data_IF_674490981702
#
_entry.id   IF_674490981702
#
_cell.length_a   1.000
_cell.length_b   1.000
_cell.length_c   1.000
_cell.angle_alpha   90.00
_cell.angle_beta   90.00
_cell.angle_gamma   90.00
#
_symmetry.space_group_name_H-M   'P 1'
#
loop_
_entity.id
_entity.type
_entity.pdbx_description
1 polymer ?
#
# COMPACT_ATOMS: atom_id res chain seq x y z
N UNK A 1 9.84 24.41 -27.09
CA UNK A 1 8.59 25.43 -26.43
C UNK A 1 8.65 25.60 -24.60
N UNK A 2 9.16 26.17 -24.24
CA UNK A 2 9.00 25.84 -22.68
C UNK A 2 6.75 25.84 -22.18
N UNK A 3 6.45 26.66 -22.88
CA UNK A 3 5.00 27.18 -22.39
C UNK A 3 4.11 25.99 -22.44
N UNK A 4 4.51 25.11 -23.73
CA UNK A 4 3.64 23.91 -23.87
C UNK A 4 4.28 22.54 -23.22
N UNK A 5 5.70 22.87 -22.45
CA UNK A 5 5.78 21.48 -21.32
C UNK A 5 5.18 21.82 -19.62
N UNK A 6 5.08 23.29 -19.21
CA UNK A 6 4.27 23.60 -18.56
C UNK A 6 2.79 23.76 -18.61
N UNK A 7 2.56 23.75 -19.44
CA UNK A 7 0.90 23.23 -19.28
C UNK A 7 0.19 22.07 -19.41
N UNK A 8 1.28 21.16 -20.18
CA UNK A 8 1.43 19.67 -19.48
C UNK A 8 1.29 19.88 -18.46
N UNK A 9 2.59 19.52 -17.82
CA UNK A 9 2.69 20.03 -16.13
C UNK A 9 1.51 20.04 -14.98
N UNK A 10 1.21 21.46 -15.85
CA UNK A 10 -0.51 21.84 -15.18
C UNK A 10 -1.12 20.85 -14.96
N UNK A 11 -1.53 20.46 -16.57
CA UNK A 11 -2.68 19.47 -16.53
C UNK A 11 -2.73 17.76 -16.08
N UNK A 12 -1.38 17.41 -16.01
CA UNK A 12 -0.95 16.15 -14.97
C UNK A 12 -1.29 16.72 -13.61
N UNK A 13 -0.54 17.71 -13.31
CA UNK A 13 -0.95 17.67 -11.74
C UNK A 13 -2.31 18.27 -11.31
N UNK A 14 -2.98 18.49 -12.31
CA UNK A 14 -4.60 18.79 -12.19
C UNK A 14 -5.45 16.92 -12.50
N UNK A 15 -4.71 16.60 -13.37
CA UNK A 15 -5.30 14.94 -13.45
C UNK A 15 -5.41 14.42 -11.84
N UNK A 16 -4.09 14.32 -11.11
CA UNK A 16 -3.35 13.92 -10.18
C UNK A 16 -4.49 14.29 -8.71
N UNK A 17 -4.76 15.61 -9.20
CA UNK A 17 -5.64 16.60 -7.73
C UNK A 17 -6.84 15.56 -7.83
N UNK A 18 -7.57 15.70 -8.89
CA UNK A 18 -8.96 14.79 -9.10
C UNK A 18 -8.58 13.35 -8.84
N UNK A 19 -8.04 12.69 -9.23
CA UNK A 19 -7.77 11.35 -8.89
C UNK A 19 -7.90 11.17 -7.56
N UNK A 20 -6.52 11.66 -6.81
CA UNK A 20 -6.99 11.75 -5.32
C UNK A 20 -7.86 12.15 -4.73
N UNK A 21 -8.70 13.02 -5.14
CA UNK A 21 -9.89 13.56 -4.70
C UNK A 21 -10.67 12.63 -5.12
N UNK A 22 -11.35 11.17 -6.31
CA UNK A 22 -12.07 10.79 -6.18
C UNK A 22 -11.23 9.26 -5.38
N UNK A 23 -9.93 9.27 -4.97
CA UNK A 23 -9.37 7.99 -4.01
C UNK A 23 -10.10 8.52 -2.75
N UNK A 24 -9.78 9.37 -2.01
CA UNK A 24 -10.29 9.77 -0.89
C UNK A 24 -11.87 10.39 -0.74
N UNK A 25 -12.61 10.72 -1.77
CA UNK A 25 -13.94 11.01 -1.52
C UNK A 25 -14.91 10.97 -2.45
N UNK A 26 -14.64 10.06 -3.71
CA UNK A 26 -15.52 10.03 -4.44
C UNK A 26 -16.22 8.48 -4.29
N UNK A 27 -17.02 8.14 -4.75
CA UNK A 27 -18.18 7.09 -4.86
C UNK A 27 -17.22 5.79 -5.04
N UNK A 28 -17.06 4.75 -3.99
CA UNK A 28 -15.94 3.79 -3.70
C UNK A 28 -15.17 4.08 -2.64
N UNK A 29 -14.81 5.67 -2.38
CA UNK A 29 -13.58 5.81 -1.61
C UNK A 29 -13.12 4.81 -0.58
N UNK A 30 -14.82 4.61 0.29
CA UNK A 30 -14.63 4.18 1.22
C UNK A 30 -14.38 2.77 1.41
N UNK A 31 -14.82 1.77 0.35
CA UNK A 31 -14.43 0.22 -0.03
C UNK A 31 -12.84 0.39 -0.38
N UNK A 32 -12.24 1.36 -1.31
CA UNK A 32 -11.17 1.61 -1.60
C UNK A 32 -10.12 1.18 -0.23
N UNK A 33 -10.64 2.70 0.86
CA UNK A 33 -9.47 2.57 2.21
C UNK A 33 -9.67 1.56 2.76
N UNK A 34 -11.00 0.78 2.78
CA UNK A 34 -11.21 -0.14 3.02
C UNK A 34 -10.16 -1.52 3.01
N UNK A 35 -10.25 -1.75 1.49
CA UNK A 35 -9.21 -2.67 0.82
C UNK A 35 -7.88 -2.68 1.13
N UNK A 36 -7.27 -1.42 1.12
CA UNK A 36 -6.18 -0.74 1.31
C UNK A 36 -6.36 -1.66 2.72
N UNK A 37 -6.25 -1.35 3.68
CA UNK A 37 -6.47 -1.06 5.25
C UNK A 37 -6.27 -3.07 5.59
N UNK A 38 -7.30 -3.26 4.80
CA UNK A 38 -7.27 -4.73 4.96
C UNK A 38 -5.84 -5.52 4.04
N UNK A 39 -5.66 -5.28 2.81
CA UNK A 39 -4.20 -5.52 2.72
C UNK A 39 -2.80 -5.20 3.38
N UNK A 40 -3.01 -4.28 4.31
CA UNK A 40 -1.66 -3.71 4.71
C UNK A 40 -1.85 -4.62 5.87
N UNK A 41 -2.89 -4.83 6.98
CA UNK A 41 -3.02 -5.86 8.10
C UNK A 41 -2.48 -7.32 7.41
N UNK A 42 -2.83 -7.69 6.59
CA UNK A 42 -2.21 -9.00 6.00
C UNK A 42 -1.14 -9.05 5.84
N UNK A 43 -0.53 -7.61 4.95
CA UNK A 43 1.16 -8.09 4.68
C UNK A 43 1.59 -8.10 6.25
N UNK A 44 1.10 -6.89 7.14
CA UNK A 44 1.75 -7.35 8.66
C UNK A 44 2.00 -8.53 9.38
N UNK A 45 0.46 -9.18 9.09
CA UNK A 45 0.13 -10.52 10.03
C UNK A 45 1.18 -11.82 9.45
N UNK A 46 1.40 -11.75 7.79
CA UNK A 46 2.55 -12.33 7.26
C UNK A 46 3.62 -12.34 7.74
N UNK A 47 4.36 -11.00 7.49
CA UNK A 47 5.34 -10.37 7.91
C UNK A 47 6.05 -11.03 9.62
N UNK A 48 4.84 -10.53 10.30
CA UNK A 48 5.06 -10.92 11.70
C UNK A 48 4.85 -12.33 11.84
N UNK A 49 3.86 -13.35 11.56
CA UNK A 49 3.42 -14.69 11.39
C UNK A 49 5.47 -15.31 10.70
N UNK A 50 5.39 -15.28 9.58
CA UNK A 50 6.82 -15.16 8.95
C UNK A 50 7.70 -15.67 10.08
N UNK A 51 8.23 -14.55 10.63
CA UNK A 51 9.73 -14.16 11.67
C UNK A 51 9.08 -15.30 12.45
N UNK A 52 8.49 -15.06 13.21
CA UNK A 52 7.62 -15.94 14.61
C UNK A 52 7.90 -17.60 14.22
N UNK A 53 7.30 -17.79 12.82
CA UNK A 53 7.97 -19.52 12.36
C UNK A 53 9.03 -19.50 12.33
N UNK A 54 9.82 -19.12 11.59
CA UNK A 54 11.39 -18.75 11.45
C UNK A 54 12.32 -19.06 12.77
N UNK A 55 11.93 -18.04 14.03
CA UNK A 55 12.34 -18.43 14.90
C UNK A 55 11.86 -19.61 15.77
N UNK A 56 10.83 -19.93 15.67
CA UNK A 56 10.10 -21.20 15.98
C UNK A 56 10.78 -22.26 15.77
N UNK A 57 11.09 -22.07 14.22
CA UNK A 57 11.59 -23.59 13.63
C UNK A 57 13.01 -23.79 14.37
N UNK A 58 14.14 -22.57 14.29
CA UNK A 58 15.57 -22.44 14.25
C UNK A 58 15.21 -22.85 16.66
N UNK A 59 14.62 -22.88 16.78
CA UNK A 59 14.05 -23.06 18.40
C UNK A 59 14.64 -24.32 18.72
N UNK A 60 13.30 -25.19 17.89
CA UNK A 60 13.02 -26.89 17.79
C UNK A 60 14.20 -27.36 17.51
N UNK A 61 14.90 -26.90 16.22
CA UNK A 61 16.15 -27.50 15.49
C UNK A 61 16.52 -27.88 16.75
N UNK A 62 17.27 -26.67 17.55
CA UNK A 62 18.03 -26.59 18.30
C UNK A 62 17.64 -27.27 19.85
N UNK A 63 16.24 -27.63 20.30
CA UNK A 63 16.04 -28.15 21.27
C UNK A 63 16.28 -30.22 20.67
N UNK A 64 16.56 -30.26 19.80
CA UNK A 64 16.37 -31.63 19.01
C UNK A 64 17.41 -32.16 18.75
N UNK A 65 19.00 -31.35 18.82
CA UNK A 65 19.83 -31.95 18.79
C UNK A 65 20.32 -31.88 20.56
#
# INVERSE_FOLDING_TARGET
MEITRKAKEELENRIDRIEEFIGKKGLGSNYLQKAKKTQRDINLALAVGGVIMIAGVILWMKSND
#
